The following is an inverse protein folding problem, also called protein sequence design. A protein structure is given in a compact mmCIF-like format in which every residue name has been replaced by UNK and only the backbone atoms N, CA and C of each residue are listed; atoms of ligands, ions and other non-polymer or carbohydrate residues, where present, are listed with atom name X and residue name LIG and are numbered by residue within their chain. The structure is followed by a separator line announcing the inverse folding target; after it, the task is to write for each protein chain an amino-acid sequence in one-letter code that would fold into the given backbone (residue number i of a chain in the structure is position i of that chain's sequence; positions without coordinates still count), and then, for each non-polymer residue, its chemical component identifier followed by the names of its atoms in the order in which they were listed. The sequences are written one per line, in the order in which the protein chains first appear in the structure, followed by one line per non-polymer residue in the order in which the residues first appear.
data_IF_037704921638
#
_entry.id   IF_037704921638
#
_cell.length_a   1.000
_cell.length_b   1.000
_cell.length_c   1.000
_cell.angle_alpha   90.00
_cell.angle_beta   90.00
_cell.angle_gamma   90.00
#
_symmetry.space_group_name_H-M   'P 1'
#
loop_
_entity.id
_entity.type
_entity.pdbx_description
1 polymer ?
#
# COMPACT_ATOMS: atom_id res chain seq x y z
N UNK A 1 -31.31 38.91 -19.17
CA UNK A 1 -30.80 38.64 -18.04
C UNK A 1 -30.67 37.61 -17.19
N UNK A 2 -32.09 36.77 -16.78
CA UNK A 2 -32.47 35.79 -16.37
C UNK A 2 -31.55 34.58 -16.88
N UNK A 3 -31.86 34.14 -18.03
CA UNK A 3 -31.11 33.18 -19.00
C UNK A 3 -29.71 33.19 -19.26
N UNK A 4 -29.04 34.20 -19.03
CA UNK A 4 -27.59 34.55 -18.93
C UNK A 4 -27.03 34.31 -17.36
N UNK A 5 -27.57 34.57 -16.59
CA UNK A 5 -27.22 34.35 -15.55
C UNK A 5 -27.09 32.64 -14.76
N UNK A 6 -28.43 32.20 -15.40
CA UNK A 6 -28.40 30.54 -15.20
C UNK A 6 -27.61 29.85 -15.72
N UNK A 7 -27.25 30.83 -17.25
CA UNK A 7 -25.98 30.16 -18.23
C UNK A 7 -24.37 29.86 -17.05
N UNK A 8 -24.16 31.17 -16.76
CA UNK A 8 -23.29 31.41 -16.48
C UNK A 8 -23.03 30.90 -14.94
N UNK A 9 -24.49 30.40 -14.15
CA UNK A 9 -24.55 29.51 -13.02
C UNK A 9 -24.03 27.88 -13.48
N UNK A 10 -24.42 27.68 -14.28
CA UNK A 10 -24.43 26.20 -14.94
C UNK A 10 -22.92 26.04 -15.46
N UNK A 11 -22.38 26.57 -16.27
CA UNK A 11 -21.06 27.36 -16.62
C UNK A 11 -20.02 26.74 -14.96
N UNK A 12 -20.30 27.93 -14.29
CA UNK A 12 -19.79 27.61 -12.93
C UNK A 12 -19.69 26.22 -12.63
N UNK A 13 -20.76 25.43 -12.84
CA UNK A 13 -20.82 24.38 -11.68
C UNK A 13 -19.98 23.04 -12.25
N UNK A 14 -20.11 23.42 -13.53
CA UNK A 14 -19.27 22.69 -14.58
C UNK A 14 -18.41 22.66 -14.11
N UNK A 15 -17.22 23.81 -14.19
CA UNK A 15 -16.51 24.08 -13.60
C UNK A 15 -15.60 23.77 -12.69
N UNK A 16 -16.69 23.47 -11.39
CA UNK A 16 -16.33 23.49 -10.21
C UNK A 16 -16.28 21.70 -10.19
N UNK A 17 -17.44 21.10 -10.95
CA UNK A 17 -17.18 19.64 -11.12
C UNK A 17 -16.20 18.68 -11.47
N UNK A 18 -15.68 19.69 -12.75
CA UNK A 18 -14.37 18.75 -13.77
C UNK A 18 -13.07 19.08 -13.09
N UNK A 19 -12.91 20.42 -11.78
CA UNK A 19 -11.71 20.41 -11.05
C UNK A 19 -12.10 19.56 -10.02
N UNK A 20 -13.11 19.14 -9.34
CA UNK A 20 -13.24 17.96 -8.46
C UNK A 20 -12.60 16.77 -8.67
N UNK A 21 -13.49 16.52 -9.63
CA UNK A 21 -12.94 14.62 -10.70
C UNK A 21 -11.70 14.80 -10.96
N UNK A 22 -10.86 16.09 -11.51
CA UNK A 22 -9.38 16.28 -11.73
C UNK A 22 -8.32 16.04 -10.05
N UNK A 23 -9.15 16.36 -9.24
CA UNK A 23 -8.61 16.76 -7.77
C UNK A 23 -8.74 14.73 -7.10
N UNK A 24 -10.03 14.51 -7.58
CA UNK A 24 -9.83 13.17 -7.19
C UNK A 24 -9.07 12.01 -7.89
N UNK A 25 -9.19 12.07 -8.65
CA UNK A 25 -8.69 11.36 -10.19
C UNK A 25 -7.26 11.27 -9.16
N UNK A 26 -6.18 12.41 -9.13
CA UNK A 26 -4.83 12.73 -9.14
C UNK A 26 -4.55 12.10 -7.62
N UNK A 27 -5.35 12.33 -6.73
CA UNK A 27 -5.19 11.24 -4.91
C UNK A 27 -5.33 10.74 -4.98
N UNK A 28 -6.53 9.99 -6.21
CA UNK A 28 -6.61 7.93 -6.33
C UNK A 28 -5.15 7.71 -6.96
N UNK A 29 -4.73 8.54 -7.94
CA UNK A 29 -3.46 7.76 -8.28
C UNK A 29 -2.31 8.08 -7.39
N UNK A 30 -2.30 8.98 -6.68
CA UNK A 30 -0.61 9.03 -6.25
C UNK A 30 -1.07 7.73 -5.10
N UNK A 31 -2.25 7.56 -4.30
CA UNK A 31 -2.72 6.48 -3.64
C UNK A 31 -2.33 4.93 -3.79
N UNK A 32 -2.89 4.83 -5.16
CA UNK A 32 -2.37 3.32 -6.21
C UNK A 32 -1.01 2.97 -6.18
N UNK A 33 -0.15 4.55 -6.88
CA UNK A 33 1.07 4.61 -7.07
C UNK A 33 1.51 4.07 -5.73
N UNK A 34 1.93 4.75 -4.63
CA UNK A 34 2.48 4.89 -3.44
C UNK A 34 2.16 3.40 -2.78
N UNK A 35 0.92 2.37 -2.40
CA UNK A 35 0.76 1.46 -2.28
C UNK A 35 0.90 -0.07 -2.83
N UNK A 36 1.22 0.50 -4.35
CA UNK A 36 2.25 -0.18 -5.38
C UNK A 36 3.32 -0.41 -4.93
N UNK A 37 4.43 0.45 -4.59
CA UNK A 37 5.67 0.38 -4.45
C UNK A 37 5.97 0.01 -2.74
N UNK A 38 4.73 0.33 -2.16
CA UNK A 38 5.22 -0.58 -0.30
C UNK A 38 4.80 -1.70 -0.94
N UNK A 39 3.64 -2.23 -1.22
CA UNK A 39 3.69 -3.59 -1.52
C UNK A 39 4.92 -4.18 -2.25
N UNK A 40 5.16 -4.01 -3.30
CA UNK A 40 6.22 -4.31 -4.27
C UNK A 40 7.57 -4.07 -2.98
N UNK A 41 7.81 -3.77 -2.16
CA UNK A 41 9.02 -3.61 -0.98
C UNK A 41 8.87 -4.78 -0.35
N UNK A 42 7.71 -4.70 0.34
CA UNK A 42 7.89 -5.82 1.10
C UNK A 42 7.61 -6.62 0.42
N UNK A 43 7.27 -8.05 -0.40
CA UNK A 43 7.73 -8.77 -1.64
C UNK A 43 8.97 -9.26 -1.72
N UNK A 44 9.73 -7.74 -2.56
CA UNK A 44 10.93 -8.44 -2.86
C UNK A 44 11.90 -8.16 -2.10
N UNK A 45 12.11 -7.10 -1.07
CA UNK A 45 13.20 -6.90 0.10
C UNK A 45 12.45 -7.75 1.53
N UNK A 46 11.24 -7.29 2.09
CA UNK A 46 11.41 -7.39 3.27
C UNK A 46 11.40 -8.75 3.56
N UNK A 47 9.90 -9.98 3.02
CA UNK A 47 9.86 -11.03 2.96
C UNK A 47 10.97 -12.07 2.78
N UNK A 48 11.87 -12.01 1.86
CA UNK A 48 12.93 -12.72 1.41
C UNK A 48 14.31 -12.42 2.16
N UNK A 49 14.89 -11.13 2.75
CA UNK A 49 15.82 -10.76 3.68
C UNK A 49 15.08 -11.63 4.93
N UNK A 50 13.98 -11.36 5.77
CA UNK A 50 13.31 -12.20 6.83
C UNK A 50 13.66 -14.29 6.72
N UNK A 51 13.22 -14.40 5.20
CA UNK A 51 13.28 -15.57 5.24
C UNK A 51 14.89 -16.66 5.27
N UNK A 52 15.60 -15.25 4.51
CA UNK A 52 17.41 -15.44 5.09
C UNK A 52 17.44 -15.52 6.54
N UNK A 53 17.10 -14.68 7.51
CA UNK A 53 17.37 -14.48 8.74
C UNK A 53 17.00 -15.80 9.52
N UNK A 54 15.99 -16.11 9.64
CA UNK A 54 15.08 -17.23 9.80
C UNK A 54 16.04 -18.53 9.22
N UNK A 55 16.45 -18.51 8.67
CA UNK A 55 17.54 -19.74 7.97
C UNK A 55 19.12 -19.67 8.60
N UNK A 56 19.43 -18.49 8.92
CA UNK A 56 20.70 -18.35 9.72
C UNK A 56 20.28 -18.56 10.90
N UNK A 57 19.35 -18.17 11.92
CA UNK A 57 18.66 -18.29 13.16
C UNK A 57 18.29 -19.81 13.28
N UNK A 58 18.24 -20.78 12.35
CA UNK A 58 18.37 -22.08 12.67
C UNK A 58 19.38 -22.60 12.60
N UNK A 59 20.56 -22.31 12.00
CA UNK A 59 21.96 -22.76 11.93
C UNK A 59 22.63 -22.24 13.46
N UNK A 60 22.80 -21.10 13.51
CA UNK A 60 22.84 -20.98 14.87
C UNK A 60 22.73 -21.49 16.12
N UNK A 61 21.25 -21.46 15.88
CA UNK A 61 20.84 -22.46 17.55
C UNK A 61 21.20 -23.94 16.91
N UNK A 62 21.14 -24.40 15.85
CA UNK A 62 22.09 -26.10 15.52
C UNK A 62 23.24 -25.73 16.21
N UNK A 63 24.31 -24.77 15.76
CA UNK A 63 25.35 -24.43 16.13
C UNK A 63 25.65 -24.39 17.60
N UNK A 64 24.65 -24.01 18.67
CA UNK A 64 24.21 -24.07 19.73
C UNK A 64 24.72 -22.72 20.12
N UNK A 65 24.90 -21.33 19.61
CA UNK A 65 25.52 -20.46 19.40
C UNK A 65 24.24 -19.37 19.94
N UNK A 66 23.02 -19.40 19.74
CA UNK A 66 22.09 -18.61 20.36
C UNK A 66 20.95 -19.44 20.59
N UNK A 67 19.72 -19.32 21.26
CA UNK A 67 18.96 -19.79 22.18
C UNK A 67 17.70 -20.21 21.67
N UNK A 68 16.60 -20.85 21.92
CA UNK A 68 15.29 -21.25 22.23
C UNK A 68 14.08 -19.95 21.89
N UNK A 69 14.91 -19.53 22.53
CA UNK A 69 13.62 -17.63 22.67
C UNK A 69 14.67 -16.79 21.38
N UNK A 70 15.80 -16.65 20.89
CA UNK A 70 15.91 -15.85 19.67
C UNK A 70 15.54 -16.64 18.66
N UNK A 71 15.01 -17.89 18.64
CA UNK A 71 15.07 -18.46 17.13
C UNK A 71 13.54 -18.08 16.86
N UNK A 72 12.63 -18.21 18.66
CA UNK A 72 10.94 -18.29 18.59
C UNK A 72 10.95 -16.81 18.24
N UNK A 73 11.68 -15.46 18.96
CA UNK A 73 11.58 -14.43 18.48
C UNK A 73 11.65 -13.94 16.95
N UNK A 74 12.80 -14.20 16.25
CA UNK A 74 13.29 -14.23 14.83
C UNK A 74 12.00 -14.77 13.63
N UNK A 75 11.30 -16.07 14.48
CA UNK A 75 10.01 -17.24 13.93
C UNK A 75 8.79 -16.03 14.03
N UNK A 76 8.74 -14.84 14.98
CA UNK A 76 7.45 -14.17 15.36
C UNK A 76 7.28 -13.18 14.37
N UNK A 77 9.00 -12.94 14.36
CA UNK A 77 9.15 -11.25 13.34
C UNK A 77 8.82 -11.91 11.60
N UNK A 78 9.56 -13.14 11.25
CA UNK A 78 9.34 -13.13 10.26
C UNK A 78 7.09 -13.38 10.22
N UNK A 79 6.70 -14.02 10.57
CA UNK A 79 5.25 -13.94 10.77
C UNK A 79 4.98 -12.36 10.69
N UNK A 80 5.15 -12.26 11.45
CA UNK A 80 4.47 -10.02 11.13
C UNK A 80 4.98 -9.64 10.01
N UNK A 81 5.90 -9.70 9.39
CA UNK A 81 6.59 -9.13 8.39
C UNK A 81 5.72 -9.67 6.89
N UNK A 82 5.49 -11.55 6.60
CA UNK A 82 4.12 -11.59 6.25
C UNK A 82 2.91 -11.07 6.34
N UNK A 83 2.65 -11.11 7.17
CA UNK A 83 1.32 -10.21 7.88
C UNK A 83 1.30 -8.40 7.06
N UNK A 84 2.40 -8.10 7.77
CA UNK A 84 2.40 -6.81 6.82
C UNK A 84 2.53 -6.83 5.58
N UNK A 85 3.10 -7.62 4.49
CA UNK A 85 2.91 -7.67 3.39
C UNK A 85 2.03 -8.24 2.46
N UNK A 86 0.94 -9.18 3.64
CA UNK A 86 -0.32 -9.17 3.18
C UNK A 86 -1.23 -8.05 3.02
N UNK A 87 -1.35 -7.60 4.21
CA UNK A 87 -1.90 -5.82 4.29
C UNK A 87 -1.27 -5.07 3.18
N UNK A 88 0.32 -5.00 3.20
CA UNK A 88 0.39 -3.71 1.95
C UNK A 88 -0.12 -4.50 0.52
N UNK A 89 -0.53 -6.21 0.23
CA UNK A 89 -0.75 -6.38 -1.11
C UNK A 89 -2.44 -6.07 -1.11
N UNK A 90 -3.10 -6.23 0.18
CA UNK A 90 -4.72 -5.94 0.33
C UNK A 90 -4.70 -4.19 -0.05
N UNK A 91 -4.04 -3.27 0.79
CA UNK A 91 -4.55 -1.42 0.43
C UNK A 91 -3.49 -1.32 -0.91
N UNK A 92 -2.96 -2.14 -1.62
CA UNK A 92 -2.70 -1.73 -2.89
C UNK A 92 -3.98 -2.45 -3.58
N UNK A 93 -4.64 -3.35 -3.48
CA UNK A 93 -5.90 -3.59 -4.49
C UNK A 93 -6.65 -2.61 -4.03
N UNK A 94 -7.19 -2.41 -2.62
CA UNK A 94 -8.39 -1.04 -2.64
C UNK A 94 -7.89 -0.10 -3.24
N UNK A 95 -6.80 0.65 -3.33
CA UNK A 95 -6.14 1.50 -4.22
C UNK A 95 -6.34 1.41 -5.47
N UNK A 96 -5.86 0.31 -6.04
CA UNK A 96 -6.52 0.21 -7.44
C UNK A 96 -7.63 0.17 -7.93
N UNK A 97 -8.57 -0.15 -6.97
CA UNK A 97 -10.25 -0.25 -7.08
C UNK A 97 -10.43 1.54 -7.18
N UNK A 98 -10.70 1.98 -5.93
CA UNK A 98 -10.50 2.98 -6.06
C UNK A 98 -10.31 4.16 -7.07
N UNK A 99 -8.55 4.51 -7.41
CA UNK A 99 -8.25 4.76 -8.90
C UNK A 99 -9.56 4.28 -10.03
N UNK A 100 -9.72 3.26 -10.13
CA UNK A 100 -11.30 3.02 -11.49
C UNK A 100 -12.25 3.79 -10.83
N UNK A 101 -12.56 3.61 -9.44
CA UNK A 101 -13.74 4.57 -9.68
C UNK A 101 -13.80 6.14 -9.53
N UNK A 102 -12.77 6.84 -9.58
CA UNK A 102 -12.46 8.00 -9.66
C UNK A 102 -12.00 8.55 -11.26
N UNK A 103 -11.81 7.36 -12.26
CA UNK A 103 -11.63 8.09 -13.24
C UNK A 103 -12.91 7.66 -13.65
#
# INVERSE_FOLDING_TARGET
RKAELAYMQAANRMAEKAVNVRSEARSAYDAYRSTYDIARHYRNSVVPLRTKIEAESVLTYNGMITNTFELLADTRAKIGSIMLSLNAKRNFWLADVNLGTAI
#
